data_IF_728791728306
#
_entry.id   IF_728791728306
#
_cell.length_a   1.000
_cell.length_b   1.000
_cell.length_c   1.000
_cell.angle_alpha   90.00
_cell.angle_beta   90.00
_cell.angle_gamma   90.00
#
_symmetry.space_group_name_H-M   'P 1'
#
loop_
_entity.id
_entity.type
_entity.pdbx_description
1 polymer ?
#
# COMPACT_ATOMS: atom_id res chain seq x y z
N UNK A 1 -36.44 6.02 -9.06
CA UNK A 1 -35.66 6.68 -9.15
C UNK A 1 -34.57 6.93 -9.54
N UNK A 2 -34.05 8.28 -10.46
CA UNK A 2 -32.80 7.60 -11.20
C UNK A 2 -31.34 8.26 -10.53
N UNK A 3 -30.72 7.75 -9.61
CA UNK A 3 -29.51 8.40 -9.16
C UNK A 3 -29.08 8.87 -10.40
N UNK A 4 -28.45 10.15 -9.73
CA UNK A 4 -27.38 11.31 -10.69
C UNK A 4 -25.77 10.67 -10.91
N UNK A 5 -25.13 11.30 -11.61
CA UNK A 5 -24.14 10.49 -11.99
C UNK A 5 -23.39 10.89 -10.53
N UNK A 6 -23.28 11.66 -10.20
CA UNK A 6 -22.52 12.20 -8.54
C UNK A 6 -22.63 10.97 -7.15
N UNK A 7 -24.15 10.65 -7.18
CA UNK A 7 -24.42 9.94 -6.44
C UNK A 7 -24.05 8.26 -6.93
N UNK A 8 -24.33 8.20 -7.99
CA UNK A 8 -23.19 7.08 -8.41
C UNK A 8 -22.11 6.89 -8.09
N UNK A 9 -21.43 7.71 -8.18
CA UNK A 9 -19.61 7.83 -7.81
C UNK A 9 -19.52 7.59 -6.39
N UNK A 10 -20.91 8.22 -5.39
CA UNK A 10 -20.27 8.33 -4.03
C UNK A 10 -20.66 6.93 -3.51
N UNK A 11 -21.73 6.03 -4.27
CA UNK A 11 -22.19 4.71 -3.67
C UNK A 11 -20.82 3.60 -4.28
N UNK A 12 -20.53 4.22 -5.53
CA UNK A 12 -19.26 3.63 -5.47
C UNK A 12 -18.18 3.40 -5.22
N UNK A 13 -17.82 4.87 -4.59
CA UNK A 13 -16.62 5.22 -3.81
C UNK A 13 -16.60 4.21 -2.31
N UNK A 14 -18.05 4.26 -1.26
CA UNK A 14 -18.60 4.03 -0.49
C UNK A 14 -18.16 2.27 -0.04
N UNK A 15 -18.69 1.78 -1.25
CA UNK A 15 -18.67 0.54 -1.66
C UNK A 15 -17.42 -0.05 -1.49
N UNK A 16 -16.64 0.69 -2.33
CA UNK A 16 -14.99 0.75 -2.94
C UNK A 16 -14.16 0.38 -1.61
N UNK A 17 -14.22 1.62 -0.90
CA UNK A 17 -13.51 1.81 0.29
C UNK A 17 -14.05 0.99 1.65
N UNK A 18 -15.26 0.48 1.36
CA UNK A 18 -15.91 -0.50 2.56
C UNK A 18 -14.89 -1.99 2.12
N UNK A 19 -15.18 -2.40 0.95
CA UNK A 19 -14.11 -3.39 0.84
C UNK A 19 -12.54 -3.25 1.00
N UNK A 20 -12.10 -2.72 1.13
CA UNK A 20 -10.91 -2.23 0.95
C UNK A 20 -10.45 -2.14 2.33
N UNK A 21 -11.11 -1.41 3.17
CA UNK A 21 -11.09 -1.60 4.87
C UNK A 21 -11.21 -2.90 5.51
N UNK A 22 -12.41 -4.00 4.48
CA UNK A 22 -12.68 -5.15 5.22
C UNK A 22 -10.95 -6.18 4.83
N UNK A 23 -10.66 -5.76 3.58
CA UNK A 23 -9.47 -6.35 3.06
C UNK A 23 -8.65 -6.45 3.66
N UNK A 24 -8.47 -5.12 4.28
CA UNK A 24 -6.57 -4.59 5.35
C UNK A 24 -7.04 -5.03 6.56
N UNK A 25 -7.89 -4.28 7.44
CA UNK A 25 -8.35 -4.21 8.66
C UNK A 25 -8.55 -5.59 9.15
N UNK A 26 -9.60 -6.55 8.95
CA UNK A 26 -9.90 -7.70 9.52
C UNK A 26 -8.95 -8.44 9.36
N UNK A 27 -8.62 -9.35 10.55
CA UNK A 27 -7.68 -10.44 10.63
C UNK A 27 -8.20 -11.96 9.95
N UNK A 28 -9.04 -11.38 8.82
CA UNK A 28 -8.99 -12.62 8.14
C UNK A 28 -8.15 -12.22 7.07
N UNK A 29 -6.83 -12.39 7.50
CA UNK A 29 -5.89 -11.99 6.69
C UNK A 29 -5.43 -13.32 6.02
N UNK A 30 -5.80 -13.89 4.59
CA UNK A 30 -5.47 -15.05 4.20
C UNK A 30 -4.90 -14.15 2.26
N UNK A 31 -4.48 -14.99 1.71
CA UNK A 31 -4.10 -14.26 0.08
C UNK A 31 -5.20 -14.38 -0.75
N UNK A 32 -6.01 -15.30 -0.31
CA UNK A 32 -7.55 -15.78 -1.13
C UNK A 32 -8.32 -14.50 -0.42
N UNK A 33 -8.60 -14.34 0.87
CA UNK A 33 -9.26 -12.57 1.03
C UNK A 33 -9.23 -11.79 0.76
N UNK A 34 -7.82 -11.51 0.46
CA UNK A 34 -7.49 -10.25 -0.45
C UNK A 34 -7.63 -10.22 -1.96
N UNK A 35 -7.47 -11.67 -2.36
CA UNK A 35 -8.60 -11.62 -3.77
C UNK A 35 -9.84 -11.56 -3.94
N UNK A 36 -10.67 -12.03 -3.21
CA UNK A 36 -11.98 -11.95 -3.08
C UNK A 36 -12.42 -10.39 -3.07
N UNK A 37 -11.31 -9.54 -1.91
CA UNK A 37 -11.93 -8.03 -2.33
C UNK A 37 -11.37 -7.52 -3.47
N UNK A 38 -10.26 -8.07 -3.77
CA UNK A 38 -9.90 -7.45 -5.60
C UNK A 38 -11.16 -7.67 -6.35
N UNK A 39 -11.52 -8.83 -6.23
CA UNK A 39 -12.66 -9.15 -7.28
C UNK A 39 -13.81 -8.66 -7.15
N UNK A 40 -14.06 -8.17 -5.62
CA UNK A 40 -15.12 -7.33 -5.86
C UNK A 40 -15.08 -6.17 -6.03
N UNK A 41 -14.10 -5.09 -5.77
CA UNK A 41 -13.89 -4.16 -6.28
C UNK A 41 -13.67 -3.85 -7.45
N UNK A 42 -13.38 -4.92 -8.42
CA UNK A 42 -13.18 -5.44 -9.71
C UNK A 42 -14.92 -5.26 -10.29
N UNK A 43 -15.72 -6.00 -9.52
CA UNK A 43 -16.96 -6.08 -10.01
C UNK A 43 -17.85 -4.69 -9.66
N UNK A 44 -17.91 -3.84 -8.69
CA UNK A 44 -18.09 -2.62 -8.10
C UNK A 44 -17.82 -1.46 -9.54
N UNK A 45 -16.09 -1.83 -9.84
CA UNK A 45 -15.71 -1.22 -10.59
C UNK A 45 -16.29 -0.95 -12.29
N UNK A 46 -16.38 -2.23 -12.83
CA UNK A 46 -17.48 -2.71 -13.97
C UNK A 46 -18.80 -2.17 -13.80
N UNK A 47 -19.43 -1.97 -12.78
CA UNK A 47 -20.84 -1.71 -12.80
C UNK A 47 -20.93 -0.36 -12.71
N UNK A 48 -20.26 0.33 -12.12
CA UNK A 48 -20.23 1.94 -12.13
C UNK A 48 -19.78 2.19 -13.41
N UNK A 49 -18.64 1.50 -14.22
CA UNK A 49 -18.61 1.71 -15.66
C UNK A 49 -19.94 1.70 -16.29
N UNK A 50 -20.55 0.99 -16.38
CA UNK A 50 -22.25 0.56 -17.38
C UNK A 50 -22.50 1.69 -16.96
N UNK A 51 -23.24 2.13 -15.70
CA UNK A 51 -23.79 2.76 -15.30
C UNK A 51 -23.37 4.81 -15.30
N UNK A 52 -22.26 4.94 -15.80
CA UNK A 52 -21.70 5.97 -15.91
C UNK A 52 -21.50 6.73 -17.34
N UNK A 53 -21.53 7.70 -17.86
CA UNK A 53 -21.26 8.01 -19.60
C UNK A 53 -19.98 7.77 -19.48
N UNK A 54 -19.90 6.97 -21.05
CA UNK A 54 -18.99 6.63 -21.65
C UNK A 54 -17.86 8.11 -22.23
N UNK A 55 -17.33 8.70 -21.55
CA UNK A 55 -16.34 9.64 -21.47
C UNK A 55 -15.18 9.17 -21.95
N UNK A 56 -14.26 9.63 -23.24
CA UNK A 56 -12.70 9.38 -23.67
C UNK A 56 -12.00 9.52 -21.87
N UNK A 57 -11.29 8.30 -21.29
CA UNK A 57 -10.49 8.57 -20.55
C UNK A 57 -9.11 8.59 -21.30
N UNK A 58 -8.47 7.96 -22.03
CA UNK A 58 -7.25 8.18 -22.67
C UNK A 58 -7.06 8.98 -24.29
N UNK A 59 -6.55 9.49 -24.77
CA UNK A 59 -6.39 9.85 -26.36
C UNK A 59 -6.22 8.88 -27.04
N UNK A 60 -6.47 8.45 -28.28
CA UNK A 60 -6.48 7.47 -29.25
C UNK A 60 -4.95 6.90 -29.46
N UNK A 61 -3.76 7.26 -29.31
CA UNK A 61 -2.87 6.73 -29.25
C UNK A 61 -2.71 5.68 -28.33
N UNK A 62 -2.72 6.13 -27.13
CA UNK A 62 -2.37 5.47 -25.71
C UNK A 62 -3.64 4.50 -25.65
N UNK A 63 -5.22 4.46 -25.94
CA UNK A 63 -6.05 3.34 -26.14
C UNK A 63 -5.57 2.59 -27.49
N UNK A 64 -5.07 2.74 -27.99
CA UNK A 64 -4.26 1.48 -29.38
C UNK A 64 -3.51 1.22 -28.41
N UNK A 65 -2.68 1.57 -28.02
CA UNK A 65 -1.38 0.80 -27.33
C UNK A 65 -1.65 0.09 -26.33
N UNK A 66 -2.78 0.44 -25.67
CA UNK A 66 -3.48 -0.54 -24.57
C UNK A 66 -4.08 -1.80 -24.98
N UNK A 67 -4.52 -1.45 -25.68
CA UNK A 67 -5.73 -2.48 -27.02
C UNK A 67 -4.77 -3.50 -27.38
N UNK A 68 -3.23 -2.94 -27.99
CA UNK A 68 -2.18 -3.88 -28.27
C UNK A 68 -1.86 -4.79 -27.58
N UNK A 69 -1.23 -4.06 -26.37
CA UNK A 69 -1.23 -4.91 -25.06
C UNK A 69 -1.51 -6.04 -24.69
N UNK A 70 -3.06 -5.39 -24.57
CA UNK A 70 -3.99 -6.37 -23.60
C UNK A 70 -4.10 -7.62 -24.75
N UNK A 71 -4.35 -6.66 -25.93
CA UNK A 71 -4.65 -7.84 -27.25
C UNK A 71 -3.62 -9.28 -27.31
N UNK A 72 -2.24 -8.78 -27.46
CA UNK A 72 -1.35 -9.75 -27.33
C UNK A 72 -0.48 -10.28 -25.69
N UNK A 73 -1.38 -9.95 -25.24
CA UNK A 73 -0.81 -10.48 -23.90
C UNK A 73 -2.36 -11.52 -23.74
N UNK A 74 -3.17 -11.27 -24.66
CA UNK A 74 -4.68 -12.19 -24.14
C UNK A 74 -3.53 -13.67 -25.06
N UNK A 75 -3.31 -13.39 -26.63
CA UNK A 75 -2.39 -14.53 -27.51
C UNK A 75 -1.15 -15.00 -26.56
N UNK A 76 -0.81 -14.05 -26.12
CA UNK A 76 0.84 -14.76 -25.16
C UNK A 76 -0.28 -15.83 -24.08
N UNK A 77 -1.43 -15.65 -23.17
CA UNK A 77 -1.96 -16.33 -22.85
C UNK A 77 -2.43 -17.57 -23.16
N UNK A 78 -2.85 -17.77 -24.29
CA UNK A 78 -3.24 -18.89 -24.87
C UNK A 78 -2.27 -19.75 -25.34
N UNK A 79 -1.12 -19.07 -26.06
CA UNK A 79 -0.17 -19.68 -26.46
C UNK A 79 1.04 -20.25 -24.94
N UNK A 80 0.63 -20.10 -23.85
CA UNK A 80 1.52 -20.34 -23.04
C UNK A 80 1.02 -21.91 -22.30
N UNK A 81 2.58 -22.78 -21.71
CA UNK A 81 2.21 -24.09 -21.40
C UNK A 81 1.59 -23.97 -19.73
N UNK A 82 0.79 -22.96 -19.51
CA UNK A 82 -0.10 -23.32 -18.36
C UNK A 82 -1.19 -21.79 -18.80
N UNK A 83 -1.99 -22.32 -19.96
CA UNK A 83 -2.72 -20.93 -19.94
C UNK A 83 -4.11 -20.83 -19.03
N UNK A 84 -4.04 -21.94 -18.13
CA UNK A 84 -5.38 -21.27 -17.31
C UNK A 84 -4.73 -20.33 -15.71
N UNK A 85 -4.14 -20.43 -15.89
CA UNK A 85 -2.89 -19.59 -14.66
C UNK A 85 -2.50 -18.44 -15.64
N UNK A 86 -1.97 -18.13 -16.53
CA UNK A 86 -1.57 -17.26 -17.26
C UNK A 86 -3.34 -16.37 -18.13
N UNK A 87 -4.31 -16.76 -18.39
CA UNK A 87 -5.73 -16.26 -18.32
C UNK A 87 -5.76 -15.45 -16.60
N UNK A 88 -5.55 -15.94 -15.68
CA UNK A 88 -5.89 -15.30 -14.37
C UNK A 88 -4.63 -14.34 -13.92
N UNK A 89 -3.33 -14.14 -13.79
CA UNK A 89 -2.60 -13.23 -14.16
C UNK A 89 -2.82 -12.06 -15.39
N UNK A 90 -3.39 -12.40 -16.60
CA UNK A 90 -4.24 -11.26 -17.60
C UNK A 90 -5.45 -10.83 -16.91
N UNK A 91 -6.38 -11.46 -16.21
CA UNK A 91 -7.51 -11.05 -15.72
C UNK A 91 -7.22 -10.28 -14.97
N UNK A 92 -6.07 -10.49 -13.71
CA UNK A 92 -5.67 -9.32 -12.48
C UNK A 92 -5.67 -8.10 -13.44
N UNK A 93 -4.64 -8.44 -14.14
CA UNK A 93 -3.99 -6.61 -15.06
C UNK A 93 -5.70 -6.03 -15.57
N UNK A 94 -6.07 -6.88 -16.05
CA UNK A 94 -7.17 -6.07 -16.80
C UNK A 94 -8.70 -5.52 -15.51
N UNK A 95 -8.54 -6.19 -14.52
CA UNK A 95 -9.12 -5.78 -13.78
C UNK A 95 -8.39 -4.66 -13.14
N UNK A 96 -6.88 -4.63 -12.28
CA UNK A 96 -6.58 -3.59 -12.12
C UNK A 96 -6.85 -1.96 -12.82
N UNK A 97 -6.74 -2.79 -14.50
CA UNK A 97 -6.85 -1.40 -15.11
C UNK A 97 -8.71 -0.79 -15.20
N UNK A 98 -9.41 -2.05 -15.19
CA UNK A 98 -10.81 -1.17 -14.69
C UNK A 98 -11.10 -0.53 -13.30
N UNK A 99 -10.42 -1.04 -12.38
CA UNK A 99 -10.58 -0.37 -11.02
C UNK A 99 -9.66 0.98 -11.11
N UNK A 100 -8.65 1.52 -12.10
CA UNK A 100 -8.21 2.63 -12.39
C UNK A 100 -8.99 3.72 -13.12
N UNK A 101 -9.60 2.66 -13.73
CA UNK A 101 -10.32 3.41 -15.19
C UNK A 101 -11.47 4.35 -14.03
N UNK A 102 -12.57 3.46 -13.42
CA UNK A 102 -12.99 3.61 -12.52
C UNK A 102 -12.86 5.15 -11.27
N UNK A 103 -11.76 4.77 -11.03
CA UNK A 103 -11.33 5.64 -10.17
C UNK A 103 -10.78 7.33 -11.07
N UNK A 104 -10.56 6.79 -12.22
CA UNK A 104 -10.22 8.03 -13.08
C UNK A 104 -11.66 8.70 -13.37
N UNK A 105 -12.57 8.54 -13.97
CA UNK A 105 -13.92 8.83 -14.29
C UNK A 105 -14.82 9.21 -12.59
N UNK A 106 -14.65 8.93 -11.75
CA UNK A 106 -14.69 9.38 -10.25
C UNK A 106 -14.08 10.68 -10.25
N UNK A 107 -13.02 10.72 -10.36
CA UNK A 107 -12.30 11.76 -10.10
C UNK A 107 -12.20 12.91 -10.91
N UNK A 108 -12.77 12.28 -12.15
CA UNK A 108 -13.14 13.90 -13.27
C UNK A 108 -14.87 13.94 -13.14
N UNK A 109 -15.15 13.61 -12.51
CA UNK A 109 -16.66 13.36 -11.94
C UNK A 109 -17.14 14.50 -10.53
N UNK A 110 -16.23 13.83 -10.04
CA UNK A 110 -16.16 14.42 -9.04
C UNK A 110 -15.06 16.08 -8.18
N UNK A 111 -15.61 16.25 -6.98
CA UNK A 111 -14.82 17.49 -6.64
C UNK A 111 -13.57 17.60 -5.67
N UNK A 112 -12.92 18.60 -5.05
CA UNK A 112 -11.78 17.90 -4.50
C UNK A 112 -12.68 17.51 -3.14
N UNK A 113 -13.38 17.11 -2.68
CA UNK A 113 -13.96 16.56 -1.32
C UNK A 113 -13.44 15.08 -1.57
N UNK A 114 -13.21 14.21 -2.95
CA UNK A 114 -13.08 13.24 -3.19
C UNK A 114 -11.56 12.64 -2.89
N UNK A 115 -10.62 14.24 -2.92
CA UNK A 115 -8.99 13.93 -2.88
C UNK A 115 -9.08 13.66 -1.42
N UNK A 116 -9.53 14.70 -0.84
CA UNK A 116 -9.84 14.74 1.14
C UNK A 116 -10.44 13.29 1.56
N UNK A 117 -11.50 12.74 1.04
CA UNK A 117 -12.16 11.70 1.16
C UNK A 117 -11.22 10.49 0.95
N UNK A 118 -10.41 10.41 0.12
CA UNK A 118 -9.30 9.45 0.07
C UNK A 118 -7.72 9.78 0.67
N UNK A 119 -7.58 10.87 0.90
CA UNK A 119 -6.19 11.09 1.63
C UNK A 119 -6.56 10.55 3.29
N UNK A 120 -8.08 11.24 4.07
CA UNK A 120 -8.41 10.33 5.00
C UNK A 120 -8.57 8.96 4.97
N UNK A 121 -9.16 8.42 4.26
CA UNK A 121 -8.89 6.38 3.99
C UNK A 121 -7.78 6.12 4.33
N UNK A 122 -6.45 6.79 3.55
CA UNK A 122 -5.37 6.10 3.94
C UNK A 122 -4.95 6.46 5.30
N UNK A 123 -5.17 8.01 5.87
CA UNK A 123 -4.23 7.79 7.49
C UNK A 123 -5.54 7.26 8.18
N UNK A 124 -6.83 6.58 7.57
CA UNK A 124 -7.57 5.88 8.73
C UNK A 124 -6.36 4.56 8.82
N UNK A 125 -6.58 3.66 7.51
CA UNK A 125 -5.88 2.58 7.06
C UNK A 125 -4.70 2.70 8.18
N UNK A 126 -3.99 3.67 8.12
CA UNK A 126 -2.45 3.64 8.86
C UNK A 126 -2.56 3.41 10.42
N UNK A 127 -3.69 4.39 10.51
CA UNK A 127 -4.07 4.68 12.15
C UNK A 127 -4.67 3.27 12.74
N UNK A 128 -5.35 2.63 12.13
CA UNK A 128 -5.77 1.21 12.28
C UNK A 128 -4.54 0.16 12.74
N UNK A 129 -4.01 0.58 10.99
CA UNK A 129 -2.71 -0.87 11.54
C UNK A 129 -1.78 -0.24 11.99
N UNK A 130 -1.92 1.12 12.88
CA UNK A 130 -0.82 1.37 13.97
C UNK A 130 -1.34 0.94 14.84
N UNK A 131 -2.58 1.07 15.56
CA UNK A 131 -2.92 0.42 16.59
C UNK A 131 -2.92 -0.81 16.57
N UNK A 132 -3.42 -1.76 15.45
CA UNK A 132 -3.18 -3.26 15.28
C UNK A 132 -1.81 -3.52 15.73
N UNK A 133 -0.54 -2.88 15.26
CA UNK A 133 0.81 -2.70 15.79
C UNK A 133 0.99 -2.79 16.93
N UNK A 134 0.42 -1.27 17.67
CA UNK A 134 0.61 -1.38 18.90
C UNK A 134 0.09 -2.58 20.01
N UNK A 135 -1.36 -3.26 19.40
CA UNK A 135 -1.86 -3.55 20.44
C UNK A 135 -0.62 -5.35 20.25
N UNK A 136 -0.22 -5.78 19.06
CA UNK A 136 0.38 -6.96 18.92
C UNK A 136 1.80 -6.59 19.67
N UNK A 137 2.27 -5.12 20.02
CA UNK A 137 3.39 -5.20 20.64
C UNK A 137 2.98 -5.29 22.02
N UNK A 138 1.86 -5.13 22.79
CA UNK A 138 1.40 -5.09 24.63
C UNK A 138 1.62 -6.81 24.06
N UNK A 139 0.45 -7.22 23.79
CA UNK A 139 0.80 -8.61 24.16
C UNK A 139 1.97 -9.72 23.81
N UNK A 140 2.77 -9.25 22.87
CA UNK A 140 4.50 -9.47 22.64
C UNK A 140 5.14 -9.25 24.07
N UNK A 141 5.10 -7.95 24.56
CA UNK A 141 5.52 -7.61 25.62
C UNK A 141 5.48 -7.99 26.80
N UNK A 142 3.79 -9.00 26.93
CA UNK A 142 2.97 -9.22 28.45
C UNK A 142 3.03 -10.79 28.21
N UNK A 143 2.85 -11.43 27.33
CA UNK A 143 2.91 -12.83 27.02
C UNK A 143 3.70 -14.01 27.75
N UNK A 144 5.01 -12.96 28.74
CA UNK A 144 5.71 -13.76 29.23
C UNK A 144 6.84 -15.13 28.15
N UNK A 145 6.77 -14.75 26.75
CA UNK A 145 7.46 -15.45 26.12
C UNK A 145 9.44 -14.91 26.24
N UNK A 146 10.24 -15.48 26.14
CA UNK A 146 11.50 -15.49 26.41
C UNK A 146 12.19 -14.66 24.97
N UNK A 147 11.47 -14.47 23.74
CA UNK A 147 11.92 -14.30 22.35
C UNK A 147 10.77 -13.31 21.67
N UNK A 148 10.60 -12.68 21.24
CA UNK A 148 10.21 -11.08 21.00
C UNK A 148 10.63 -11.14 19.18
N UNK A 149 9.23 -12.18 18.55
CA UNK A 149 9.07 -11.73 16.76
C UNK A 149 8.69 -10.73 16.11
N UNK A 150 9.58 -10.12 15.34
CA UNK A 150 9.08 -8.68 14.47
C UNK A 150 8.03 -8.68 13.92
N UNK A 151 8.25 -9.76 13.46
CA UNK A 151 7.58 -10.49 12.04
C UNK A 151 5.52 -10.20 12.42
N UNK A 152 5.67 -11.38 13.60
CA UNK A 152 4.18 -11.28 14.24
C UNK A 152 3.20 -10.14 14.47
N UNK A 153 4.25 -9.26 14.64
CA UNK A 153 3.37 -7.40 14.87
C UNK A 153 3.27 -6.65 13.94
N UNK A 154 2.81 -7.48 12.46
CA UNK A 154 2.95 -7.46 11.05
C UNK A 154 1.52 -7.81 10.57
N UNK A 155 0.72 -8.29 11.35
CA UNK A 155 -0.56 -8.72 10.98
C UNK A 155 -1.68 -8.07 10.04
N UNK A 156 -1.84 -9.39 9.05
CA UNK A 156 -3.34 -9.14 8.30
C UNK A 156 -2.69 -9.19 7.02
N UNK A 157 -1.70 -9.50 6.60
CA UNK A 157 -1.41 -9.64 5.08
C UNK A 157 -0.51 -11.03 4.92
N UNK A 158 -0.93 -12.13 4.31
CA UNK A 158 0.04 -13.09 3.91
C UNK A 158 1.33 -13.24 4.11
N UNK A 159 1.96 -12.15 3.63
CA UNK A 159 3.77 -11.80 3.53
C UNK A 159 3.91 -10.86 3.81
N UNK A 160 4.97 -10.20 4.74
CA UNK A 160 5.77 -9.64 4.80
C UNK A 160 6.04 -8.11 3.94
N UNK A 161 6.20 -9.11 2.74
CA UNK A 161 6.19 -8.14 1.06
C UNK A 161 5.14 -6.86 0.90
N UNK A 162 3.65 -7.51 1.35
CA UNK A 162 2.97 -7.06 0.58
C UNK A 162 2.46 -5.96 1.59
N UNK A 163 2.62 -6.52 2.89
CA UNK A 163 2.85 -5.16 3.94
C UNK A 163 3.92 -4.29 3.64
N UNK A 164 5.02 -4.30 3.26
CA UNK A 164 5.78 -3.60 2.87
C UNK A 164 5.28 -2.32 1.32
N UNK A 165 4.92 -2.85 0.54
CA UNK A 165 4.42 -2.70 -0.80
C UNK A 165 3.33 -1.82 -0.22
N UNK A 166 2.28 -2.68 0.81
CA UNK A 166 1.14 -1.02 0.88
C UNK A 166 1.95 -0.10 1.71
N UNK A 167 2.67 -0.44 2.41
CA UNK A 167 2.97 0.98 3.45
C UNK A 167 4.10 1.84 2.25
N UNK A 168 4.82 1.49 1.00
CA UNK A 168 5.21 2.11 0.06
C UNK A 168 4.87 3.05 -0.07
N UNK A 169 3.22 2.44 -0.45
CA UNK A 169 2.01 3.50 -1.11
C UNK A 169 1.56 4.68 -0.08
N UNK A 170 1.22 4.49 1.13
CA UNK A 170 1.06 4.79 2.09
C UNK A 170 2.14 6.16 2.52
N UNK A 171 3.27 5.88 2.86
CA UNK A 171 4.24 6.19 3.78
C UNK A 171 4.43 7.98 3.06
N UNK A 172 4.52 8.12 1.40
CA UNK A 172 4.52 9.11 1.02
C UNK A 172 3.17 10.27 1.24
N UNK A 173 1.99 9.69 1.24
CA UNK A 173 0.70 9.90 1.22
C UNK A 173 0.59 10.99 2.80
N UNK A 174 0.97 10.12 3.48
CA UNK A 174 0.85 10.58 5.28
C UNK A 174 1.20 11.87 5.35
N UNK A 175 2.34 12.33 4.42
CA UNK A 175 2.96 13.67 4.86
C UNK A 175 2.06 14.47 4.31
N UNK A 176 1.30 14.37 3.33
CA UNK A 176 0.38 15.39 2.39
C UNK A 176 0.00 16.72 3.05
N UNK A 177 -1.06 15.96 4.77
CA UNK A 177 -1.66 16.98 5.23
C UNK A 177 -0.55 17.81 6.28
N UNK A 178 0.50 18.02 6.25
CA UNK A 178 1.32 18.32 6.67
C UNK A 178 2.45 19.62 6.25
N UNK A 179 1.99 19.28 4.95
CA UNK A 179 2.58 20.04 3.50
C UNK A 179 1.26 21.36 3.26
N UNK A 180 0.00 21.44 3.98
CA UNK A 180 -1.03 22.01 4.07
C UNK A 180 -1.10 23.01 4.93
N UNK A 181 -1.25 24.07 4.62
CA UNK A 181 -1.30 25.64 5.71
C UNK A 181 -2.83 25.80 6.20
N UNK A 182 -3.61 24.85 5.72
CA UNK A 182 -5.32 24.96 6.19
C UNK A 182 -5.07 24.05 7.44
N UNK A 183 -3.93 22.75 7.59
CA UNK A 183 -4.19 22.13 8.73
C UNK A 183 -3.73 22.46 10.08
N UNK A 184 -4.40 22.18 11.15
CA UNK A 184 -4.59 22.73 12.30
C UNK A 184 -2.84 22.27 13.01
N UNK A 185 -2.86 23.58 14.31
CA UNK A 185 -1.35 22.41 14.93
C UNK A 185 -2.04 21.57 15.63
N UNK A 186 -2.64 20.95 16.50
CA UNK A 186 -3.46 19.59 17.15
C UNK A 186 -3.49 18.32 15.86
N UNK A 187 -4.05 18.76 14.70
CA UNK A 187 -3.89 18.17 14.03
C UNK A 187 -2.78 17.68 13.00
N UNK A 188 -1.61 18.44 13.05
CA UNK A 188 -0.32 18.29 12.39
C UNK A 188 0.07 17.82 12.83
N UNK A 189 0.06 18.14 14.56
CA UNK A 189 0.69 16.91 15.48
C UNK A 189 0.60 15.41 15.40
N UNK A 190 -0.71 14.87 15.25
CA UNK A 190 -1.48 13.89 15.08
C UNK A 190 -0.95 13.41 14.23
N UNK A 191 -0.97 13.93 13.08
CA UNK A 191 -0.65 13.32 11.85
C UNK A 191 0.82 12.77 11.55
N UNK A 192 1.92 13.87 12.52
CA UNK A 192 3.08 13.97 12.55
C UNK A 192 3.73 12.58 13.01
N UNK A 193 2.83 12.45 14.86
CA UNK A 193 2.80 11.37 15.56
C UNK A 193 2.80 9.67 14.78
N UNK A 194 1.67 10.16 13.97
CA UNK A 194 1.25 8.76 13.40
C UNK A 194 2.36 8.36 11.85
N UNK A 195 3.03 9.45 11.59
CA UNK A 195 3.68 8.92 10.16
C UNK A 195 5.08 8.47 10.97
N UNK A 196 5.68 9.35 12.49
CA UNK A 196 6.90 8.52 13.07
C UNK A 196 6.72 7.00 13.44
N UNK A 197 5.11 7.04 13.69
CA UNK A 197 4.70 5.41 14.17
C UNK A 197 4.77 4.83 12.83
N UNK A 198 4.34 5.34 11.55
CA UNK A 198 4.76 4.36 10.57
C UNK A 198 5.70 3.93 10.14
N UNK A 199 6.67 5.17 10.13
CA UNK A 199 8.54 5.43 10.15
C UNK A 199 8.58 4.03 11.09
N UNK A 200 8.76 3.42 12.25
CA UNK A 200 9.05 2.63 13.07
C UNK A 200 8.26 1.57 12.70
N UNK A 201 6.92 1.48 11.82
CA UNK A 201 6.54 -0.13 11.37
C UNK A 201 7.67 -0.36 10.32
N UNK A 202 8.17 0.49 9.53
CA UNK A 202 8.72 0.33 8.75
C UNK A 202 10.14 -0.02 8.70
N UNK A 203 10.98 0.31 9.66
CA UNK A 203 12.26 0.01 10.01
C UNK A 203 11.91 -1.28 10.50
N UNK A 204 10.95 -1.80 11.93
CA UNK A 204 10.55 -3.08 11.77
C UNK A 204 10.50 -4.41 10.96
N UNK A 205 9.61 -3.41 9.82
CA UNK A 205 9.28 -4.51 8.80
C UNK A 205 10.55 -4.32 7.72
N UNK A 206 11.90 -4.26 8.13
CA UNK A 206 12.87 -4.00 7.34
C UNK A 206 12.86 -4.32 5.40
N UNK A 207 12.04 -3.48 5.50
CA UNK A 207 11.12 -4.16 3.95
C UNK A 207 11.98 -3.13 2.66
N UNK A 208 12.91 -3.88 2.41
CA UNK A 208 14.16 -3.19 1.55
C UNK A 208 13.45 -2.44 0.17
N UNK A 209 11.97 -3.26 -0.27
CA UNK A 209 11.78 -2.34 -1.56
C UNK A 209 11.51 -0.90 -1.35
N UNK A 210 10.54 -0.88 0.20
CA UNK A 210 10.40 0.78 1.06
C UNK A 210 11.18 1.65 1.03
N UNK A 211 12.66 1.14 1.79
CA UNK A 211 13.82 2.00 1.97
C UNK A 211 14.23 2.46 0.07
N UNK A 212 14.19 1.66 -0.77
CA UNK A 212 14.87 1.89 -1.94
C UNK A 212 13.53 2.89 -2.82
N UNK A 213 12.37 2.50 -2.94
CA UNK A 213 11.21 3.21 -3.12
C UNK A 213 11.26 4.54 -2.56
N UNK A 214 11.39 4.95 -1.41
CA UNK A 214 11.30 6.12 -0.56
C UNK A 214 12.49 7.00 -0.51
N UNK A 215 13.60 6.14 -0.57
CA UNK A 215 14.89 6.96 -1.32
C UNK A 215 14.86 7.50 -2.61
N UNK A 216 14.69 6.50 -3.49
CA UNK A 216 14.36 7.59 -4.62
C UNK A 216 13.22 8.62 -5.10
N UNK A 217 12.05 8.28 -4.77
CA UNK A 217 11.39 9.18 -4.24
C UNK A 217 11.66 10.88 -3.97
N UNK A 218 12.46 10.65 -2.10
CA UNK A 218 13.20 11.41 -1.60
C UNK A 218 14.18 12.21 -2.96
N UNK A 219 15.52 12.05 -3.25
CA UNK A 219 16.22 12.06 -4.26
C UNK A 219 15.27 12.74 -5.13
N UNK A 220 14.44 12.34 -5.97
CA UNK A 220 13.65 13.14 -7.28
C UNK A 220 12.47 14.56 -6.79
N UNK A 221 12.17 14.61 -5.11
CA UNK A 221 11.13 15.47 -5.30
C UNK A 221 12.32 16.62 -4.46
N UNK A 222 13.78 16.30 -3.65
CA UNK A 222 13.88 17.41 -3.49
C UNK A 222 14.94 18.26 -4.29
N UNK A 223 14.87 17.30 -5.64
CA UNK A 223 15.00 18.74 -6.80
C UNK A 223 13.71 19.09 -7.83
N UNK A 224 12.54 18.71 -7.30
CA UNK A 224 11.31 19.15 -7.63
C UNK A 224 10.98 20.74 -6.89
N UNK A 225 11.85 21.37 -6.26
CA UNK A 225 11.39 22.44 -5.74
C UNK A 225 10.87 22.78 -4.12
N UNK A 226 10.46 23.34 -3.56
CA UNK A 226 10.12 23.93 -2.24
C UNK A 226 9.25 22.70 -1.62
N UNK A 227 8.49 22.73 -2.12
CA UNK A 227 6.94 21.23 -1.84
C UNK A 227 7.98 20.18 -1.70
N UNK A 228 8.61 19.68 -1.98
CA UNK A 228 9.59 18.19 -2.37
C UNK A 228 10.16 18.66 -1.22
N UNK A 229 11.45 19.69 -1.03
CA UNK A 229 12.00 19.79 -0.28
C UNK A 229 11.07 19.74 1.03
N UNK A 230 9.98 20.33 1.53
CA UNK A 230 9.42 20.62 2.76
C UNK A 230 8.90 18.94 3.49
N UNK A 231 8.32 17.93 2.10
CA UNK A 231 8.04 16.76 2.01
C UNK A 231 8.98 16.06 2.83
N UNK A 232 10.12 16.03 1.88
CA UNK A 232 11.66 15.67 2.15
C UNK A 232 12.00 15.42 4.06
N UNK A 233 11.49 16.97 4.01
CA UNK A 233 12.19 17.61 5.96
C UNK A 233 10.82 16.97 6.79
N UNK A 234 9.83 16.93 6.20
CA UNK A 234 9.02 15.81 7.11
C UNK A 234 9.40 14.82 7.26
N UNK A 235 9.83 13.74 5.78
CA UNK A 235 10.25 12.43 6.04
C UNK A 235 10.93 11.77 7.08
N UNK A 236 12.33 13.01 6.65
CA UNK A 236 13.31 12.68 7.56
C UNK A 236 13.22 13.01 9.33
N UNK A 237 12.48 14.52 8.85
CA UNK A 237 11.83 14.25 10.77
C UNK A 237 11.30 12.88 11.42
N UNK A 238 10.01 12.35 10.48
CA UNK A 238 9.21 11.64 11.08
C UNK A 238 9.99 10.14 10.99
N UNK A 239 11.37 9.86 10.05
CA UNK A 239 12.25 8.63 10.19
C UNK A 239 13.44 8.36 11.08
N UNK A 240 13.67 9.86 11.57
CA UNK A 240 14.44 10.22 13.02
C UNK A 240 13.12 9.98 14.34
N UNK A 241 11.77 10.41 14.29
CA UNK A 241 11.20 9.43 15.20
C UNK A 241 10.60 8.22 15.48
N UNK A 242 10.99 7.29 14.15
CA UNK A 242 10.40 6.07 14.23
C UNK A 242 12.15 5.14 14.47
N UNK A 243 12.80 6.33 14.10
CA UNK A 243 14.04 5.30 15.02
C UNK A 243 14.27 5.78 16.53
N UNK A 244 13.92 6.54 16.57
CA UNK A 244 13.90 6.65 18.05
C UNK A 244 12.87 5.66 18.86
N UNK A 245 11.89 5.83 18.41
CA UNK A 245 10.43 5.32 18.78
C UNK A 245 10.95 3.57 18.96
N UNK A 246 11.93 3.27 17.65
CA UNK A 246 12.79 1.96 17.62
C UNK A 246 13.74 1.17 18.97
N UNK A 247 14.54 2.31 18.63
CA UNK A 247 15.82 1.75 19.65
C UNK A 247 15.06 2.17 21.15
N UNK A 248 14.27 2.74 21.70
CA UNK A 248 13.50 2.69 22.79
C UNK A 248 12.38 1.57 23.33
N UNK A 249 11.73 1.22 21.92
CA UNK A 249 11.36 -0.29 22.16
C UNK A 249 11.64 -1.64 22.20
N UNK A 250 12.61 -1.16 21.61
CA UNK A 250 13.46 -2.55 20.97
C UNK A 250 14.98 -2.79 21.69
N UNK A 251 15.79 -1.76 21.94
CA UNK A 251 17.02 -1.98 22.33
C UNK A 251 16.57 -1.61 23.90
N UNK A 252 15.60 -0.84 24.38
CA UNK A 252 15.94 -0.60 26.00
C UNK A 252 14.72 -1.02 26.81
N UNK A 253 13.30 -1.26 26.43
CA UNK A 253 12.70 -1.68 26.81
C UNK A 253 12.23 -3.57 26.65
N UNK A 254 13.02 -3.96 25.46
CA UNK A 254 13.08 -5.62 25.47
C UNK A 254 13.93 -6.01 26.39
N UNK A 255 15.69 -5.50 26.27
CA UNK A 255 16.45 -5.27 26.97
C UNK A 255 16.17 -5.41 28.18
N UNK A 256 15.60 -4.54 28.40
CA UNK A 256 15.23 -4.00 30.20
C UNK A 256 14.39 -5.28 30.66
N UNK A 257 13.60 -5.69 29.76
CA UNK A 257 12.43 -7.27 30.35
C UNK A 257 13.37 -8.63 29.94
N UNK A 258 14.46 -8.54 29.39
CA UNK A 258 14.94 -9.61 29.12
C UNK A 258 14.31 -10.52 28.22
N UNK A 259 14.24 -9.73 26.96
CA UNK A 259 13.40 -10.17 25.85
C UNK A 259 14.61 -10.65 24.88
N UNK A 260 14.90 -11.82 24.08
CA UNK A 260 15.57 -11.86 22.81
C UNK A 260 14.95 -11.01 21.88
N UNK A 261 15.23 -10.90 20.64
CA UNK A 261 14.23 -10.28 19.56
C UNK A 261 15.46 -11.13 18.57
N UNK A 262 13.95 -12.35 18.09
CA UNK A 262 14.28 -13.27 16.91
C UNK A 262 14.16 -11.88 15.53
N UNK A 263 14.31 -12.51 14.34
CA UNK A 263 14.12 -11.27 13.36
C UNK A 263 14.56 -10.30 12.93
N UNK A 264 15.57 -9.62 13.46
CA UNK A 264 16.51 -8.57 13.34
C UNK A 264 16.55 -7.78 12.49
N UNK A 265 16.44 -6.81 12.18
CA UNK A 265 16.33 -6.33 10.76
C UNK A 265 18.29 -6.59 10.18
N UNK A 266 18.75 -6.40 11.79
CA UNK A 266 20.64 -6.79 11.14
C UNK A 266 20.78 -8.25 10.48
N UNK A 267 19.76 -9.45 10.69
CA UNK A 267 20.66 -10.64 10.37
C UNK A 267 19.82 -10.53 8.71
N UNK A 268 19.07 -9.69 8.28
CA UNK A 268 18.47 -9.76 6.88
C UNK A 268 19.99 -8.47 6.12
N UNK A 269 21.20 -8.16 6.51
CA UNK A 269 21.84 -7.83 5.55
C UNK A 269 22.83 -8.87 4.72
N UNK A 270 21.88 -9.79 4.08
CA UNK A 270 22.30 -10.66 2.94
C UNK A 270 21.99 -9.94 1.93
N UNK A 271 23.27 -9.44 1.09
CA UNK A 271 23.89 -9.49 -0.32
C UNK A 271 22.80 -10.34 -1.49
N UNK A 272 22.81 -11.70 -1.01
CA UNK A 272 22.25 -12.48 -1.51
C UNK A 272 20.83 -12.34 -2.23
N UNK A 273 21.02 -13.01 -3.78
CA UNK A 273 19.34 -12.49 -4.45
C UNK A 273 18.82 -13.69 -3.69
N UNK A 274 18.67 -14.40 -2.84
CA UNK A 274 17.58 -15.36 -2.39
C UNK A 274 17.19 -16.38 -3.35
N UNK A 275 18.29 -17.05 -3.73
CA UNK A 275 18.05 -18.01 -4.97
C UNK A 275 17.25 -17.38 -6.20
N UNK A 276 17.41 -16.38 -6.25
CA UNK A 276 15.93 -15.61 -7.68
C UNK A 276 17.04 -16.32 -8.70
N UNK A 277 18.08 -15.67 -8.89
CA UNK A 277 19.31 -15.92 -9.84
C UNK A 277 18.66 -16.90 -10.51
N UNK A 278 18.69 -18.46 -9.66
CA UNK A 278 18.23 -20.00 -10.10
C UNK A 278 16.73 -19.60 -11.17
N UNK A 279 16.07 -18.98 -10.26
CA UNK A 279 14.58 -18.70 -10.66
C UNK A 279 14.49 -18.16 -12.08
N UNK A 280 15.16 -17.18 -12.12
CA UNK A 280 15.41 -16.54 -13.30
C UNK A 280 16.12 -17.08 -14.96
N UNK A 281 17.23 -17.76 -14.20
CA UNK A 281 17.82 -18.39 -15.07
C UNK A 281 16.64 -19.76 -15.60
N UNK A 282 15.85 -20.43 -14.69
CA UNK A 282 15.12 -21.36 -15.30
C UNK A 282 14.22 -20.74 -15.87
N UNK A 283 12.95 -19.81 -15.77
CA UNK A 283 12.66 -18.84 -16.45
C UNK A 283 13.01 -18.67 -18.35
N UNK A 284 14.56 -18.28 -18.27
CA UNK A 284 14.85 -17.79 -19.32
C UNK A 284 15.00 -19.04 -20.60
N UNK A 285 15.46 -20.03 -19.58
CA UNK A 285 15.73 -21.67 -20.10
C UNK A 285 14.36 -22.11 -20.75
N UNK A 286 13.35 -21.27 -20.01
CA UNK A 286 11.71 -22.04 -20.69
C UNK A 286 11.19 -20.87 -21.59
N UNK A 287 11.35 -19.82 -22.38
CA UNK A 287 11.41 -18.94 -23.52
C UNK A 287 12.29 -19.45 -24.74
#
# INVERSE_FOLDING_TARGET
MTLSVQQRGSVFLVLALSLLLLGITLSFSGHDWQRVVQVGVGVCAVVYGLVTPAGRLVDRPTAIGLALVLGLGLVSTWLAHQPLWALTEWALMLTCGVIAAAFARLRRNGDQALDQALILFVLLLCLIKTLQYGYAGVLAFTSGDTTLDTDLLLGGFSNKRFYGQFQTFTLPLLALPLLLASTSRLTRGLVFALLCAWWLIAISGGTRGTWLGIGVAAVILAFLGAAGRRWLAWQVAALCGGLFLYWLLFMVLARYLGLEIASLSNDRLTTSLSGREVIWWQAWDMI
#
